data_IF_034653219958
#
_entry.id   IF_034653219958
#
_cell.length_a   1.000
_cell.length_b   1.000
_cell.length_c   1.000
_cell.angle_alpha   90.00
_cell.angle_beta   90.00
_cell.angle_gamma   90.00
#
_symmetry.space_group_name_H-M   'P 1'
#
loop_
_entity.id
_entity.type
_entity.pdbx_description
1 polymer ?
#
# COMPACT_ATOMS: atom_id res chain seq x y z
N UNK A 1 -14.71 -7.77 18.26
CA UNK A 1 -13.97 -7.88 17.46
C UNK A 1 -14.58 -9.05 16.47
N UNK A 2 -14.43 -9.78 15.04
CA UNK A 2 -14.94 -10.79 15.00
C UNK A 2 -13.45 -11.61 14.60
N UNK A 3 -13.06 -12.73 14.74
CA UNK A 3 -12.10 -13.48 13.94
C UNK A 3 -12.45 -13.81 12.71
N UNK A 4 -11.08 -13.89 11.57
CA UNK A 4 -11.18 -14.49 10.56
C UNK A 4 -10.37 -15.53 10.71
N UNK A 5 -10.59 -16.96 10.24
CA UNK A 5 -9.23 -17.81 10.02
C UNK A 5 -8.85 -17.54 8.25
N UNK A 6 -8.05 -17.46 8.14
CA UNK A 6 -7.25 -17.76 6.78
C UNK A 6 -6.45 -19.21 6.75
N UNK A 7 -7.26 -19.39 5.63
CA UNK A 7 -6.63 -21.21 5.30
C UNK A 7 -6.23 -21.30 4.18
N UNK A 8 -5.76 -22.35 3.74
CA UNK A 8 -4.68 -22.50 2.39
C UNK A 8 -3.90 -21.65 2.12
N UNK A 9 -2.96 -20.44 3.16
CA UNK A 9 -1.73 -19.48 2.92
C UNK A 9 -0.72 -20.57 2.25
N UNK A 10 -0.63 -20.24 0.82
CA UNK A 10 1.42 -20.25 0.03
C UNK A 10 2.54 -20.11 1.07
N UNK A 11 2.76 -21.29 1.14
CA UNK A 11 4.13 -21.46 2.15
C UNK A 11 4.98 -20.00 1.92
N UNK A 12 5.38 -19.42 0.67
CA UNK A 12 6.04 -18.30 0.14
C UNK A 12 5.20 -16.82 0.82
N UNK A 13 4.03 -16.99 1.23
CA UNK A 13 3.72 -15.98 2.12
C UNK A 13 3.36 -15.99 3.06
N UNK A 14 3.47 -17.38 3.97
CA UNK A 14 3.95 -17.39 5.56
C UNK A 14 5.23 -16.99 5.89
N UNK A 15 6.21 -17.40 5.31
CA UNK A 15 7.53 -17.15 5.14
C UNK A 15 7.63 -15.41 5.33
N UNK A 16 7.03 -15.02 4.22
CA UNK A 16 7.73 -13.52 4.72
C UNK A 16 6.60 -12.55 5.68
N UNK A 17 5.39 -13.24 6.03
CA UNK A 17 4.71 -12.88 7.15
C UNK A 17 5.79 -13.08 8.44
N UNK A 18 6.62 -14.04 8.46
CA UNK A 18 7.15 -14.66 9.59
C UNK A 18 8.62 -13.67 9.63
N UNK A 19 9.05 -13.48 8.30
CA UNK A 19 10.32 -12.57 8.41
C UNK A 19 9.79 -11.32 8.59
N UNK A 20 8.67 -10.61 8.50
CA UNK A 20 8.02 -9.40 8.44
C UNK A 20 7.93 -8.89 10.40
N UNK A 21 7.26 -10.18 10.59
CA UNK A 21 7.38 -10.41 12.04
C UNK A 21 8.25 -10.26 13.26
N UNK A 22 9.56 -11.42 12.72
CA UNK A 22 10.63 -11.31 13.33
C UNK A 22 11.14 -9.58 13.76
N UNK A 23 11.22 -9.01 11.84
CA UNK A 23 12.00 -7.63 12.07
C UNK A 23 10.94 -6.55 13.05
N UNK A 24 9.85 -6.77 13.09
CA UNK A 24 8.81 -6.25 13.52
C UNK A 24 8.94 -6.22 14.74
N UNK A 25 9.25 -7.12 16.00
CA UNK A 25 9.10 -8.06 17.28
C UNK A 25 7.78 -8.33 17.45
N UNK A 26 6.86 -8.88 16.56
CA UNK A 26 5.66 -9.37 16.75
C UNK A 26 4.81 -10.61 16.12
N UNK A 27 4.03 -11.13 16.41
CA UNK A 27 3.20 -12.43 15.82
C UNK A 27 2.93 -11.85 14.32
N UNK A 28 3.58 -12.91 13.93
CA UNK A 28 2.41 -13.66 12.53
C UNK A 28 1.30 -12.95 12.36
N UNK A 29 0.27 -13.20 13.33
CA UNK A 29 -0.86 -12.87 13.15
C UNK A 29 -1.46 -11.15 13.27
N UNK A 30 -0.45 -10.83 14.33
CA UNK A 30 -0.67 -9.47 14.14
C UNK A 30 -0.08 -8.51 13.04
N UNK A 31 1.20 -9.21 12.16
CA UNK A 31 0.92 -8.85 10.74
C UNK A 31 0.46 -8.63 9.99
N UNK A 32 -0.26 -9.95 9.95
CA UNK A 32 -1.68 -10.26 9.06
C UNK A 32 -2.89 -9.28 9.22
N UNK A 33 -2.98 -8.79 10.68
CA UNK A 33 -4.08 -8.50 10.68
C UNK A 33 -3.98 -6.56 10.18
N UNK A 34 -2.78 -6.23 10.38
CA UNK A 34 -2.19 -5.09 10.05
C UNK A 34 -1.88 -5.28 8.70
N UNK A 35 -1.53 -5.94 7.91
CA UNK A 35 -1.82 -5.53 6.50
C UNK A 35 -3.23 -5.97 5.91
N UNK A 36 -3.73 -6.95 6.65
CA UNK A 36 -5.34 -6.82 6.07
C UNK A 36 -6.36 -5.33 6.50
N UNK A 37 -6.11 -4.82 7.46
CA UNK A 37 -6.26 -3.10 7.71
C UNK A 37 -5.60 -2.77 6.98
N UNK A 38 -4.83 -2.24 6.33
CA UNK A 38 -3.93 -1.25 5.04
C UNK A 38 -4.38 -1.48 3.71
N UNK A 39 -4.86 -3.26 3.66
CA UNK A 39 -5.80 -3.68 2.44
C UNK A 39 -7.28 -3.11 2.23
N UNK A 40 -7.97 -3.23 3.29
CA UNK A 40 -8.85 -2.64 3.48
C UNK A 40 -9.27 -1.43 3.19
N UNK A 41 -8.39 -0.46 3.65
CA UNK A 41 -8.21 0.88 3.94
C UNK A 41 -8.08 1.58 2.43
N UNK A 42 -7.17 0.67 1.52
CA UNK A 42 -6.64 1.08 0.23
C UNK A 42 -7.57 0.43 -0.81
N UNK A 43 -8.66 0.05 -0.54
CA UNK A 43 -10.06 -1.09 -1.38
C UNK A 43 -10.53 0.13 -2.16
N UNK A 44 -10.73 1.26 -1.27
CA UNK A 44 -11.93 2.30 -2.07
C UNK A 44 -10.88 3.40 -3.16
N UNK A 45 -9.47 3.41 -2.79
CA UNK A 45 -8.47 4.45 -3.27
C UNK A 45 -8.96 4.43 -4.96
N UNK A 46 -8.97 3.06 -5.74
CA UNK A 46 -8.85 3.26 -7.19
C UNK A 46 -10.35 4.00 -7.47
N UNK A 47 -11.63 3.89 -6.35
CA UNK A 47 -12.64 4.14 -7.09
C UNK A 47 -12.40 5.74 -6.53
N UNK A 48 -12.07 6.30 -5.27
CA UNK A 48 -11.83 7.44 -5.06
C UNK A 48 -11.11 8.46 -6.04
N UNK A 49 -10.09 7.94 -6.42
CA UNK A 49 -8.79 8.32 -7.32
C UNK A 49 -9.72 8.18 -8.93
N UNK A 50 -10.46 7.88 -9.78
CA UNK A 50 -11.18 7.64 -10.85
C UNK A 50 -12.19 8.72 -10.49
N UNK A 51 -13.04 8.87 -9.54
CA UNK A 51 -14.29 10.11 -9.13
C UNK A 51 -13.11 11.37 -8.88
N UNK A 52 -11.97 11.73 -8.67
CA UNK A 52 -11.37 13.16 -8.88
C UNK A 52 -11.66 13.97 -9.91
N UNK A 53 -11.82 15.10 -9.65
CA UNK A 53 -12.01 16.12 -11.11
C UNK A 53 -11.00 16.11 -11.97
N UNK A 54 -11.35 16.17 -13.29
CA UNK A 54 -9.80 16.73 -13.90
C UNK A 54 -9.65 17.90 -14.19
N UNK A 55 -8.41 18.43 -13.27
CA UNK A 55 -7.67 19.90 -13.16
C UNK A 55 -7.13 20.10 -14.72
N UNK A 56 -7.46 19.55 -15.66
CA UNK A 56 -6.45 19.84 -17.11
C UNK A 56 -5.21 20.41 -16.95
N UNK A 57 -4.24 19.82 -15.75
CA UNK A 57 -2.65 19.93 -15.82
C UNK A 57 -2.22 18.75 -16.63
N UNK A 58 -1.29 19.31 -17.68
CA UNK A 58 -0.46 18.64 -18.54
C UNK A 58 0.82 17.88 -17.95
N UNK A 59 0.92 16.61 -18.19
CA UNK A 59 2.03 15.47 -17.99
C UNK A 59 3.21 16.04 -18.11
N UNK A 60 2.97 16.68 -19.23
CA UNK A 60 4.42 17.27 -19.77
C UNK A 60 5.10 18.77 -19.18
N UNK A 61 4.22 19.28 -18.45
CA UNK A 61 3.98 21.00 -17.67
C UNK A 61 4.78 20.25 -16.46
N UNK A 62 4.05 19.09 -15.73
CA UNK A 62 4.46 19.07 -14.64
C UNK A 62 5.85 17.98 -14.19
N UNK A 63 6.18 17.48 -15.14
CA UNK A 63 7.71 16.76 -15.91
C UNK A 63 8.43 17.86 -15.75
N UNK A 64 8.02 18.94 -16.82
CA UNK A 64 8.79 19.95 -16.69
C UNK A 64 9.51 21.05 -15.50
N UNK A 65 8.64 21.01 -14.60
CA UNK A 65 8.19 21.45 -13.31
C UNK A 65 9.01 21.16 -12.35
N UNK A 66 9.58 19.84 -12.10
CA UNK A 66 10.41 18.82 -11.60
C UNK A 66 11.75 18.93 -12.16
N UNK A 67 12.01 18.70 -12.95
CA UNK A 67 13.41 18.82 -14.04
C UNK A 67 13.76 20.50 -13.91
N UNK A 68 13.26 20.88 -13.89
CA UNK A 68 13.84 22.51 -13.85
C UNK A 68 14.65 22.78 -11.94
N UNK A 69 13.33 22.17 -11.24
CA UNK A 69 13.84 22.21 -9.35
C UNK A 69 15.02 21.62 -9.43
N UNK A 70 15.07 20.08 -10.37
CA UNK A 70 16.30 19.23 -9.74
C UNK A 70 17.60 19.99 -10.12
N UNK A 71 17.80 20.30 -11.54
CA UNK A 71 18.37 21.28 -12.07
C UNK A 71 18.65 22.75 -11.36
N UNK A 72 18.30 23.05 -10.61
CA UNK A 72 18.48 24.18 -9.77
C UNK A 72 19.30 23.93 -8.21
N UNK A 73 19.35 22.58 -8.01
CA UNK A 73 20.02 22.05 -6.84
C UNK A 73 21.78 21.98 -6.66
#
# INVERSE_FOLDING_TARGET
MKTLYLRNVPDDVVERLERLAELAKTSVSAVAVRELTEASRRADNPALLGDLPDIGIDTTELIGGIDAERAGR
#
